data_IF_366455412080
#
_entry.id   IF_366455412080
#
_cell.length_a   1.000
_cell.length_b   1.000
_cell.length_c   1.000
_cell.angle_alpha   90.00
_cell.angle_beta   90.00
_cell.angle_gamma   90.00
#
_symmetry.space_group_name_H-M   'P 1'
#
loop_
_entity.id
_entity.type
_entity.pdbx_description
1 polymer ?
#
# COMPACT_ATOMS: atom_id res chain seq x y z
N UNK A 1 9.54 9.75 15.28
CA UNK A 1 8.99 11.02 14.91
C UNK A 1 7.72 11.35 16.61
N UNK A 2 7.75 12.70 16.52
CA UNK A 2 7.32 13.43 17.76
C UNK A 2 6.18 13.81 17.87
N UNK A 3 5.80 14.75 19.35
CA UNK A 3 4.15 15.34 19.00
C UNK A 3 3.94 16.24 18.11
N UNK A 4 5.23 17.32 17.77
CA UNK A 4 5.24 18.07 16.82
C UNK A 4 5.30 17.70 15.12
N UNK A 5 5.03 16.77 14.25
CA UNK A 5 4.93 15.95 13.47
C UNK A 5 3.66 16.08 12.51
N UNK A 6 4.04 17.83 11.60
CA UNK A 6 3.54 18.21 10.57
C UNK A 6 3.32 17.58 9.56
N UNK A 7 3.80 17.20 8.71
CA UNK A 7 3.95 16.11 7.77
C UNK A 7 3.06 14.80 7.04
N UNK A 8 3.04 14.28 6.37
CA UNK A 8 2.64 13.20 6.01
C UNK A 8 2.74 11.87 6.56
N UNK A 9 2.70 11.38 7.09
CA UNK A 9 2.89 9.61 7.49
C UNK A 9 2.44 9.01 6.74
N UNK A 10 3.66 8.60 5.68
CA UNK A 10 3.46 7.14 4.54
C UNK A 10 3.59 6.01 5.15
N UNK A 11 2.74 4.97 5.66
CA UNK A 11 2.68 3.86 6.41
C UNK A 11 2.01 3.06 6.24
N UNK A 12 2.28 1.44 6.77
CA UNK A 12 1.08 0.43 7.14
C UNK A 12 0.02 1.06 7.63
N UNK A 13 -0.65 0.53 7.88
CA UNK A 13 -1.95 0.67 8.85
C UNK A 13 -1.92 -0.25 10.29
N UNK A 14 -0.73 -0.14 10.63
CA UNK A 14 0.24 -0.75 12.02
C UNK A 14 -0.76 0.53 13.01
N UNK A 15 -1.00 0.03 13.86
CA UNK A 15 -1.70 0.83 15.49
C UNK A 15 -1.24 1.79 16.15
N UNK A 16 0.22 1.24 16.01
CA UNK A 16 1.48 2.44 16.83
C UNK A 16 1.17 3.75 16.10
N UNK A 17 0.91 3.85 15.04
CA UNK A 17 0.56 5.41 14.28
C UNK A 17 -0.72 6.20 14.62
N UNK A 18 -1.79 5.57 15.58
CA UNK A 18 -3.22 6.05 15.58
C UNK A 18 -3.03 7.50 16.59
N UNK A 19 -2.15 8.04 17.20
CA UNK A 19 -1.44 9.02 18.08
C UNK A 19 -1.60 9.92 16.95
N UNK A 20 -1.38 9.70 15.52
CA UNK A 20 -1.35 10.63 14.43
C UNK A 20 -2.68 11.26 13.90
N UNK A 21 -3.19 12.24 12.93
CA UNK A 21 -3.89 12.65 12.85
C UNK A 21 -4.46 11.74 11.25
N UNK A 22 -5.70 11.37 10.95
CA UNK A 22 -6.34 10.33 9.96
C UNK A 22 -5.56 11.40 9.01
N UNK A 23 -5.93 12.68 8.87
CA UNK A 23 -5.60 13.28 7.60
C UNK A 23 -4.58 13.32 7.19
N UNK A 24 -2.84 13.07 8.67
CA UNK A 24 -1.86 13.05 7.95
C UNK A 24 -1.60 12.04 7.94
N UNK A 25 -2.31 10.54 7.78
CA UNK A 25 -1.85 9.13 7.45
C UNK A 25 -2.31 8.53 6.20
N UNK A 26 -1.25 8.19 5.63
CA UNK A 26 -1.39 7.88 4.29
C UNK A 26 -1.07 6.23 4.06
N UNK A 27 -2.13 5.39 3.24
CA UNK A 27 -1.04 3.75 3.07
C UNK A 27 -0.15 4.13 2.31
N UNK A 28 0.94 3.39 2.55
CA UNK A 28 1.85 3.11 2.05
C UNK A 28 1.42 2.16 0.08
N UNK A 29 1.29 3.11 -0.57
CA UNK A 29 1.52 1.82 -2.02
C UNK A 29 2.02 0.87 -1.87
N UNK A 30 3.25 0.28 -1.63
CA UNK A 30 4.18 -0.83 -1.55
C UNK A 30 3.55 -1.98 -0.57
N UNK A 31 3.05 -1.30 0.22
CA UNK A 31 2.80 -2.21 1.52
C UNK A 31 1.06 -2.70 1.14
N UNK A 32 -0.01 -2.45 0.02
CA UNK A 32 -1.02 -2.78 -0.31
C UNK A 32 -0.97 -3.71 -1.39
N UNK A 33 0.11 -3.28 -2.13
CA UNK A 33 0.60 -3.98 -3.45
C UNK A 33 1.28 -5.52 -2.45
N UNK A 34 1.93 -5.36 -1.80
CA UNK A 34 2.59 -6.53 -1.09
C UNK A 34 1.20 -7.72 -0.48
N UNK A 35 0.60 -6.86 0.20
CA UNK A 35 -0.89 -7.67 0.69
C UNK A 35 -1.71 -8.19 -0.10
N UNK A 36 -2.11 -7.45 -1.15
CA UNK A 36 -2.84 -8.43 -2.13
C UNK A 36 -2.41 -9.41 -3.25
N UNK A 37 -0.79 -9.18 -3.51
CA UNK A 37 -0.01 -10.79 -3.26
C UNK A 37 0.04 -11.73 -2.59
N UNK A 38 0.24 -11.57 -1.64
CA UNK A 38 -0.02 -12.49 -0.55
C UNK A 38 -1.64 -12.93 -0.69
N UNK A 39 -2.32 -12.57 -0.88
CA UNK A 39 -4.01 -13.06 -1.11
C UNK A 39 -4.17 -13.60 -1.80
N UNK A 40 -3.66 -12.81 -3.07
CA UNK A 40 -3.93 -13.77 -4.54
C UNK A 40 -3.01 -15.22 -4.50
N UNK A 41 -1.90 -15.54 -3.54
CA UNK A 41 -1.54 -16.28 -3.42
C UNK A 41 -2.14 -17.92 -2.64
N UNK A 42 -3.35 -17.39 -2.14
CA UNK A 42 -3.97 -17.85 -0.98
C UNK A 42 -4.64 -19.34 -2.08
N UNK A 43 -5.53 -19.95 -1.95
CA UNK A 43 -6.64 -20.88 -1.87
C UNK A 43 -8.11 -20.11 -2.50
N UNK A 44 -9.01 -21.11 -2.97
CA UNK A 44 -10.58 -20.62 -2.93
C UNK A 44 -11.11 -18.96 -3.35
N UNK A 45 -11.89 -18.42 -2.69
CA UNK A 45 -12.73 -17.04 -3.54
C UNK A 45 -11.16 -15.86 -2.66
N UNK A 46 -10.66 -16.32 -2.12
CA UNK A 46 -9.70 -15.34 -1.67
C UNK A 46 -8.00 -14.79 -2.74
N UNK A 47 -8.17 -16.11 -3.25
CA UNK A 47 -7.13 -16.11 -4.81
C UNK A 47 -7.85 -15.19 -5.96
N UNK A 48 -9.00 -15.14 -5.95
CA UNK A 48 -9.84 -14.08 -7.03
C UNK A 48 -9.62 -12.72 -6.43
N UNK A 49 -10.33 -12.38 -5.17
CA UNK A 49 -10.32 -11.46 -4.69
C UNK A 49 -8.50 -10.69 -4.55
N UNK A 50 -7.70 -11.54 -4.22
CA UNK A 50 -6.44 -10.95 -4.31
C UNK A 50 -5.84 -10.55 -5.49
N UNK A 51 -6.11 -11.21 -6.77
CA UNK A 51 -5.43 -11.16 -8.21
C UNK A 51 -6.39 -9.95 -8.65
N UNK A 52 -8.16 -9.78 -8.09
CA UNK A 52 -8.82 -8.28 -8.40
C UNK A 52 -8.24 -7.26 -7.64
N UNK A 53 -7.97 -7.16 -6.60
CA UNK A 53 -7.59 -6.15 -5.67
C UNK A 53 -5.98 -6.03 -6.16
N UNK A 54 -4.94 -6.42 -6.65
CA UNK A 54 -3.84 -6.65 -7.27
C UNK A 54 -4.00 -5.85 -8.63
N UNK A 55 -4.69 -6.17 -9.22
CA UNK A 55 -4.97 -5.51 -10.66
C UNK A 55 -5.37 -4.11 -10.56
N UNK A 56 -6.48 -3.88 -9.62
CA UNK A 56 -6.94 -2.44 -8.98
C UNK A 56 -5.42 -1.40 -8.55
N UNK A 57 -4.57 -1.93 -7.68
CA UNK A 57 -3.84 -1.18 -7.49
C UNK A 57 -2.80 -0.55 -8.78
N UNK A 58 -2.64 -2.11 -9.27
CA UNK A 58 -1.58 -1.67 -10.41
C UNK A 58 -2.33 -0.60 -11.18
N UNK A 59 -3.62 -0.27 -11.71
CA UNK A 59 -4.28 0.58 -12.59
C UNK A 59 -4.20 1.95 -12.02
N UNK A 60 -4.30 2.04 -10.40
CA UNK A 60 -3.47 3.32 -9.57
C UNK A 60 -2.37 3.70 -9.71
N UNK A 61 -1.04 2.95 -9.36
CA UNK A 61 0.36 3.18 -9.36
C UNK A 61 1.33 3.03 -11.09
N UNK A 62 0.29 2.44 -11.81
CA UNK A 62 0.53 2.51 -13.61
C UNK A 62 1.01 4.15 -13.93
N UNK A 63 -0.11 4.97 -13.74
CA UNK A 63 0.21 6.42 -13.96
C UNK A 63 1.17 7.12 -14.20
N UNK A 64 2.20 6.58 -13.14
CA UNK A 64 3.44 7.07 -13.00
C UNK A 64 4.32 6.98 -13.75
N UNK A 65 5.32 7.79 -14.17
CA UNK A 65 6.62 7.71 -14.58
C UNK A 65 7.34 6.64 -14.83
N UNK A 66 8.18 6.09 -15.08
CA UNK A 66 9.11 5.07 -15.31
C UNK A 66 9.95 5.06 -13.93
N UNK A 67 10.44 6.46 -13.95
CA UNK A 67 11.33 7.02 -12.47
C UNK A 67 10.56 6.92 -11.25
N UNK A 68 9.06 7.23 -11.27
CA UNK A 68 8.59 6.88 -10.27
C UNK A 68 7.88 5.14 -9.87
N UNK A 69 7.57 4.50 -11.18
CA UNK A 69 7.91 2.96 -10.62
C UNK A 69 8.69 1.91 -10.31
N UNK A 70 8.13 1.77 -9.30
CA UNK A 70 9.28 0.88 -8.46
C UNK A 70 9.80 0.05 -9.16
N UNK A 71 10.62 0.24 -9.43
CA UNK A 71 12.05 -0.58 -9.80
C UNK A 71 11.71 -1.94 -9.47
N UNK A 72 11.26 -3.04 -9.94
CA UNK A 72 11.06 -4.56 -9.41
C UNK A 72 12.34 -4.94 -9.53
N UNK A 73 13.04 -4.74 -9.05
CA UNK A 73 14.30 -5.76 -8.37
C UNK A 73 13.57 -7.03 -7.87
N UNK A 74 14.46 -7.97 -8.00
CA UNK A 74 14.35 -9.74 -7.60
C UNK A 74 13.93 -9.47 -6.79
#
# INVERSE_FOLDING_TARGET
>A
MGENFSGILNSDRYNAYNWVDVAQRQLCWAHLKREFTKISERQGVSRQLGRDLRASIEKVVSPLPASARWNSGP
#
